data_IF_183234372755
#
_entry.id   IF_183234372755
#
_cell.length_a   1.000
_cell.length_b   1.000
_cell.length_c   1.000
_cell.angle_alpha   90.00
_cell.angle_beta   90.00
_cell.angle_gamma   90.00
#
_symmetry.space_group_name_H-M   'P 1'
#
loop_
_entity.id
_entity.type
_entity.pdbx_description
1 polymer ?
#
# COMPACT_ATOMS: atom_id res chain seq x y z
N UNK A 1 -40.30 -13.25 -9.65
CA UNK A 1 -39.11 -13.04 -9.41
C UNK A 1 -38.24 -12.20 -8.06
N UNK A 2 -38.44 -13.07 -7.08
CA UNK A 2 -37.98 -12.28 -5.81
C UNK A 2 -36.99 -13.52 -5.08
N UNK A 3 -36.98 -14.56 -5.83
CA UNK A 3 -36.93 -16.05 -4.99
C UNK A 3 -35.06 -16.18 -5.48
N UNK A 4 -34.62 -15.77 -6.07
CA UNK A 4 -32.57 -15.58 -6.20
C UNK A 4 -32.42 -14.59 -5.11
N UNK A 5 -32.91 -13.90 -4.27
CA UNK A 5 -32.54 -13.44 -3.35
C UNK A 5 -31.82 -13.34 -2.05
N UNK A 6 -32.13 -14.62 -1.79
CA UNK A 6 -32.15 -15.29 -0.23
C UNK A 6 -30.76 -16.25 -0.25
N UNK A 7 -30.54 -16.95 -1.30
CA UNK A 7 -28.96 -18.26 -1.23
C UNK A 7 -27.81 -17.53 -1.15
N UNK A 8 -27.52 -16.18 -1.17
CA UNK A 8 -26.12 -15.87 -1.77
C UNK A 8 -25.89 -15.01 -0.37
N UNK A 9 -25.97 -16.10 0.82
CA UNK A 9 -24.77 -15.81 1.79
C UNK A 9 -23.16 -17.15 1.37
N UNK A 10 -22.83 -16.36 0.20
CA UNK A 10 -21.96 -17.49 -0.49
C UNK A 10 -20.72 -16.46 -0.63
N UNK A 11 -19.71 -16.58 -0.77
CA UNK A 11 -18.36 -15.46 -0.86
C UNK A 11 -19.04 -15.45 -2.67
N UNK A 12 -18.75 -14.20 -3.02
CA UNK A 12 -18.65 -13.92 -4.40
C UNK A 12 -17.67 -14.74 -5.30
N UNK A 13 -18.42 -15.38 -5.93
CA UNK A 13 -17.29 -15.84 -7.12
C UNK A 13 -16.25 -15.12 -7.70
N UNK A 14 -15.57 -16.04 -8.26
CA UNK A 14 -14.28 -15.01 -9.10
C UNK A 14 -14.67 -13.71 -9.96
N UNK A 15 -16.03 -14.06 -10.55
CA UNK A 15 -16.26 -12.65 -11.48
C UNK A 15 -16.73 -11.34 -10.71
N UNK A 16 -17.54 -11.89 -9.35
CA UNK A 16 -18.17 -10.91 -8.51
C UNK A 16 -17.00 -10.25 -7.53
N UNK A 17 -16.25 -10.85 -7.62
CA UNK A 17 -14.79 -10.48 -6.70
C UNK A 17 -13.73 -9.72 -7.88
N UNK A 18 -13.73 -9.87 -8.95
CA UNK A 18 -13.27 -8.86 -9.79
C UNK A 18 -13.85 -7.59 -10.01
N UNK A 19 -15.24 -7.51 -9.85
CA UNK A 19 -15.99 -5.91 -9.97
C UNK A 19 -15.37 -5.57 -8.72
N UNK A 20 -15.79 -6.24 -8.05
CA UNK A 20 -15.29 -5.24 -5.79
C UNK A 20 -14.14 -4.80 -6.18
N UNK A 21 -13.06 -5.75 -6.85
CA UNK A 21 -11.62 -5.08 -7.07
C UNK A 21 -11.99 -4.13 -7.66
N UNK A 22 -12.32 -4.17 -8.75
CA UNK A 22 -12.11 -3.11 -9.86
C UNK A 22 -12.98 -1.67 -9.20
N UNK A 23 -13.88 -1.64 -8.09
CA UNK A 23 -14.95 -0.50 -7.46
C UNK A 23 -13.76 0.24 -6.18
N UNK A 24 -13.00 -1.04 -6.15
CA UNK A 24 -12.08 -0.61 -4.92
C UNK A 24 -10.77 0.42 -5.32
N UNK A 25 -10.84 -0.27 -6.58
CA UNK A 25 -9.24 0.35 -7.51
C UNK A 25 -9.58 1.65 -8.10
N UNK A 26 -10.80 2.03 -8.26
CA UNK A 26 -11.80 2.66 -8.50
C UNK A 26 -11.10 4.61 -7.46
N UNK A 27 -11.91 4.06 -6.27
CA UNK A 27 -11.92 4.17 -4.81
C UNK A 27 -10.68 4.82 -4.57
N UNK A 28 -10.03 4.18 -4.33
CA UNK A 28 -8.74 4.25 -4.13
C UNK A 28 -7.20 4.18 -4.33
N UNK A 29 -7.46 4.04 -6.48
CA UNK A 29 -6.35 4.38 -7.07
C UNK A 29 -5.45 3.02 -7.20
N UNK A 30 -5.37 2.78 -8.40
CA UNK A 30 -4.43 1.31 -8.74
C UNK A 30 -3.47 1.46 -8.05
N UNK A 31 -2.73 2.37 -7.89
CA UNK A 31 -0.84 2.11 -7.07
C UNK A 31 -1.68 2.06 -5.58
N UNK A 32 -2.69 2.35 -4.68
CA UNK A 32 -2.89 2.40 -3.63
C UNK A 32 -3.35 1.28 -2.52
N UNK A 33 -4.07 0.37 -3.68
CA UNK A 33 -4.34 -1.57 -2.68
C UNK A 33 -2.97 -2.13 -2.98
N UNK A 34 -2.10 -2.62 -4.43
CA UNK A 34 -0.75 -3.13 -4.35
C UNK A 34 0.42 -2.11 -3.19
N UNK A 35 0.07 -0.96 -2.81
CA UNK A 35 1.31 -0.45 -1.90
C UNK A 35 1.29 -0.76 -0.46
N UNK A 36 -0.42 -1.01 0.12
CA UNK A 36 -0.93 -0.68 1.31
C UNK A 36 -0.90 -2.79 1.03
N UNK A 37 -0.87 -3.74 0.20
CA UNK A 37 -0.77 -4.74 0.12
C UNK A 37 0.72 -5.21 0.87
N UNK A 38 1.59 -5.00 0.16
CA UNK A 38 2.98 -4.86 0.15
C UNK A 38 3.89 -4.45 1.45
N UNK A 39 3.04 -3.10 1.89
CA UNK A 39 3.65 -2.44 3.43
C UNK A 39 2.98 -3.64 4.24
N UNK A 40 1.46 -4.05 4.85
CA UNK A 40 1.42 -4.79 4.92
C UNK A 40 1.27 -6.69 5.21
N UNK A 41 1.46 -6.86 3.78
CA UNK A 41 2.42 -8.19 4.00
C UNK A 41 3.94 -8.54 4.15
N UNK A 42 4.87 -7.48 4.41
CA UNK A 42 6.01 -7.38 4.64
C UNK A 42 5.76 -7.61 6.73
N UNK A 43 4.63 -6.35 7.32
CA UNK A 43 4.68 -6.58 8.40
C UNK A 43 4.00 -7.35 9.11
N UNK A 44 3.43 -8.64 8.07
CA UNK A 44 2.53 -9.86 9.02
C UNK A 44 3.81 -11.01 8.77
N UNK A 45 4.87 -10.48 7.65
CA UNK A 45 5.67 -11.76 7.36
C UNK A 45 6.65 -11.62 8.57
N UNK A 46 7.21 -10.43 9.03
CA UNK A 46 7.60 -10.06 10.48
C UNK A 46 7.06 -10.32 11.11
N UNK A 47 6.13 -10.20 11.42
CA UNK A 47 5.02 -10.75 12.68
C UNK A 47 5.38 -12.12 12.71
N UNK A 48 5.18 -13.15 11.45
CA UNK A 48 5.23 -14.55 11.41
C UNK A 48 6.41 -15.29 12.06
N UNK A 49 7.63 -14.29 11.65
CA UNK A 49 8.78 -15.02 11.99
C UNK A 49 9.07 -14.47 13.67
N UNK A 50 8.82 -13.47 14.07
CA UNK A 50 9.01 -13.24 15.29
C UNK A 50 8.05 -13.84 16.27
N UNK A 51 6.38 -14.34 15.70
CA UNK A 51 5.92 -15.50 16.10
C UNK A 51 6.48 -17.00 16.63
N UNK A 52 6.97 -17.43 15.28
CA UNK A 52 7.90 -18.32 15.29
C UNK A 52 8.99 -18.43 16.19
N UNK A 53 9.92 -17.69 16.55
CA UNK A 53 11.21 -17.33 16.84
C UNK A 53 10.60 -17.62 18.66
N UNK A 54 9.42 -16.78 18.85
CA UNK A 54 9.09 -17.01 20.20
C UNK A 54 9.06 -18.36 20.88
N UNK A 55 7.65 -18.70 19.78
CA UNK A 55 7.31 -19.93 20.04
C UNK A 55 8.48 -21.16 20.49
N UNK A 56 9.61 -20.90 19.52
CA UNK A 56 10.36 -22.03 19.56
C UNK A 56 11.47 -22.08 20.44
N UNK A 57 11.22 -20.66 21.30
CA UNK A 57 11.97 -20.50 22.32
C UNK A 57 11.51 -20.40 23.72
N UNK A 58 10.20 -20.93 23.60
CA UNK A 58 9.04 -21.06 24.61
C UNK A 58 9.08 -23.11 25.08
N UNK A 59 9.58 -23.69 23.34
CA UNK A 59 10.00 -25.04 23.14
C UNK A 59 11.29 -25.22 24.23
N UNK A 60 12.34 -24.20 23.61
CA UNK A 60 13.58 -24.80 24.57
C UNK A 60 13.62 -24.55 25.59
N UNK A 61 12.92 -23.34 26.31
CA UNK A 61 12.77 -23.41 27.56
C UNK A 61 12.00 -24.38 28.39
N UNK A 62 10.85 -25.18 27.68
CA UNK A 62 9.82 -26.29 28.46
C UNK A 62 11.00 -27.60 28.29
N UNK A 63 11.65 -27.61 27.19
CA UNK A 63 12.36 -28.78 27.03
C UNK A 63 13.90 -28.61 27.73
N UNK A 64 14.22 -29.22 28.85
CA UNK A 64 15.43 -29.35 29.28
C UNK A 64 16.29 -29.87 28.16
N UNK A 65 17.99 -29.46 28.59
CA UNK A 65 18.73 -29.67 26.94
C UNK A 65 19.01 -31.35 27.16
N UNK A 66 18.29 -31.56 26.10
CA UNK A 66 18.73 -33.36 25.92
C UNK A 66 17.08 -33.64 25.44
N UNK A 67 17.31 -33.17 24.19
CA UNK A 67 16.45 -33.88 22.89
C UNK A 67 16.45 -32.99 21.53
N UNK A 68 17.34 -33.96 20.63
CA UNK A 68 17.43 -32.93 18.97
C UNK A 68 16.48 -33.93 18.61
N UNK A 69 15.79 -33.24 17.73
CA UNK A 69 15.01 -33.39 16.83
C UNK A 69 15.02 -32.26 14.92
N UNK A 70 15.18 -32.80 14.68
CA UNK A 70 15.03 -31.98 13.35
C UNK A 70 13.78 -31.65 13.07
N UNK A 71 13.80 -30.25 12.59
CA UNK A 71 12.50 -30.02 11.31
C UNK A 71 13.02 -28.63 10.87
N UNK A 72 13.67 -28.88 9.58
CA UNK A 72 13.44 -28.25 8.32
C UNK A 72 13.22 -26.79 8.19
N UNK A 73 15.08 -26.04 8.60
CA UNK A 73 14.83 -25.13 7.30
C UNK A 73 14.71 -25.22 5.64
N UNK A 74 13.68 -25.17 5.16
CA UNK A 74 13.96 -24.57 3.80
C UNK A 74 12.26 -23.60 3.06
N UNK A 75 11.96 -22.91 3.26
CA UNK A 75 11.36 -22.03 2.32
C UNK A 75 12.06 -20.56 2.10
N UNK A 76 13.45 -20.52 1.64
CA UNK A 76 14.13 -19.43 0.59
C UNK A 76 13.11 -20.26 -0.52
N UNK A 77 12.36 -19.10 -1.22
CA UNK A 77 11.72 -18.98 -2.14
C UNK A 77 11.53 -17.42 -2.17
N UNK A 78 12.56 -16.46 -2.83
CA UNK A 78 12.41 -16.53 -4.06
C UNK A 78 11.46 -15.02 -3.75
N UNK A 79 12.11 -13.58 -3.82
CA UNK A 79 12.06 -12.62 -4.62
C UNK A 79 11.30 -13.17 -6.06
N UNK A 80 10.14 -13.13 -6.47
CA UNK A 80 9.44 -12.24 -7.76
C UNK A 80 10.10 -11.12 -7.42
N UNK A 81 11.25 -10.48 -7.70
CA UNK A 81 11.25 -9.28 -8.40
C UNK A 81 11.61 -9.41 -10.05
N UNK A 82 9.84 -8.95 -10.23
CA UNK A 82 10.05 -8.75 -11.71
C UNK A 82 10.03 -6.78 -11.42
N UNK A 83 11.47 -6.47 -11.59
CA UNK A 83 12.37 -5.43 -12.01
C UNK A 83 11.47 -5.42 -13.46
N UNK A 84 10.63 -4.56 -14.00
CA UNK A 84 10.82 -3.99 -15.57
C UNK A 84 10.86 -2.45 -15.85
N UNK A 85 12.20 -2.19 -15.31
CA UNK A 85 12.64 -0.79 -15.78
C UNK A 85 12.31 -0.15 -16.62
N UNK A 86 11.53 0.77 -17.05
CA UNK A 86 12.34 1.87 -17.28
C UNK A 86 12.95 2.21 -18.86
N UNK A 87 12.05 3.22 -19.76
CA UNK A 87 12.70 4.18 -20.45
C UNK A 87 12.10 5.41 -20.96
N UNK A 88 11.95 6.16 -20.97
CA UNK A 88 11.43 7.74 -21.45
C UNK A 88 11.82 8.28 -22.79
N UNK A 89 11.40 9.42 -23.51
CA UNK A 89 11.09 10.43 -22.90
C UNK A 89 9.85 11.10 -24.04
N UNK A 90 9.43 12.70 -23.23
CA UNK A 90 9.17 13.50 -24.19
C UNK A 90 8.00 13.82 -25.06
N UNK A 91 6.23 14.24 -24.40
CA UNK A 91 6.23 14.96 -25.31
C UNK A 91 5.75 16.30 -24.75
N UNK A 92 6.73 17.60 -24.44
CA UNK A 92 6.36 19.09 -24.16
C UNK A 92 5.86 19.27 -25.63
N UNK A 93 4.30 20.09 -25.33
CA UNK A 93 3.95 20.73 -26.18
C UNK A 93 2.54 21.65 -25.53
N UNK A 94 2.36 22.45 -25.17
CA UNK A 94 1.24 23.80 -25.24
C UNK A 94 -0.06 23.58 -24.53
N UNK A 95 -0.28 24.12 -23.14
CA UNK A 95 -0.73 25.48 -24.23
C UNK A 95 -0.77 26.54 -22.39
N UNK A 96 -0.16 27.79 -23.28
CA UNK A 96 -0.24 29.17 -21.96
C UNK A 96 -1.69 29.37 -22.13
N UNK A 97 -2.34 29.27 -20.79
CA UNK A 97 -3.53 30.31 -20.29
C UNK A 97 -2.57 31.46 -19.25
N UNK A 98 -2.01 32.40 -19.38
CA UNK A 98 -1.69 33.28 -18.87
C UNK A 98 -3.42 34.12 -18.67
N UNK A 99 -4.34 34.25 -17.96
CA UNK A 99 -5.26 35.67 -17.63
C UNK A 99 -5.40 35.79 -16.12
N UNK A 100 -4.29 37.33 -15.67
CA UNK A 100 -5.19 38.08 -15.17
C UNK A 100 -5.08 38.00 -13.95
N UNK A 101 -4.42 38.46 -13.01
CA UNK A 101 -4.59 39.07 -11.97
C UNK A 101 -5.98 40.26 -12.20
N UNK A 102 -6.75 40.00 -10.72
CA UNK A 102 -7.20 40.88 -10.07
C UNK A 102 -7.58 40.18 -8.21
N UNK A 103 -6.95 40.53 -7.24
CA UNK A 103 -7.29 40.86 -6.29
C UNK A 103 -6.90 41.16 -5.10
N UNK A 104 -7.39 42.35 -5.51
CA UNK A 104 -6.79 43.67 -4.37
C UNK A 104 -6.65 43.37 -2.92
N UNK A 105 -5.48 42.90 -2.38
CA UNK A 105 -5.46 43.48 -0.70
C UNK A 105 -4.64 44.79 -0.55
N UNK A 106 -5.39 46.01 -0.38
CA UNK A 106 -4.89 47.25 -0.03
C UNK A 106 -5.38 47.25 1.38
N UNK A 107 -4.32 46.68 2.11
CA UNK A 107 -3.99 46.85 3.86
C UNK A 107 -2.50 48.21 3.71
N UNK A 108 -2.97 49.08 4.28
CA UNK A 108 -2.35 49.99 5.27
C UNK A 108 -0.86 49.79 5.07
N UNK A 109 -0.08 50.92 5.41
CA UNK A 109 0.77 51.61 6.13
C UNK A 109 1.47 52.97 5.68
N UNK A 110 0.54 53.94 5.59
CA UNK A 110 1.03 55.61 5.40
C UNK A 110 2.61 55.54 6.54
N UNK A 111 3.49 56.47 5.52
CA UNK A 111 4.46 57.67 5.74
C UNK A 111 5.25 56.92 7.08
N UNK A 112 6.46 57.31 7.26
CA UNK A 112 7.62 58.36 6.72
C UNK A 112 8.70 57.95 7.32
N UNK A 113 9.94 58.21 6.78
CA UNK A 113 11.67 58.21 7.20
C UNK A 113 12.16 58.34 6.10
N UNK A 114 12.23 59.67 5.38
CA UNK A 114 13.36 60.37 4.68
C UNK A 114 14.33 60.55 6.25
N UNK A 115 15.33 60.06 5.46
CA UNK A 115 16.91 60.19 6.37
C UNK A 115 18.07 60.35 5.33
N UNK A 116 18.80 61.84 5.72
CA UNK A 116 19.98 61.89 4.51
C UNK A 116 21.45 61.27 5.30
#
# INVERSE_FOLDING_TARGET
MILTTALQIGIPGGPELLIILLIAVLLFGANKLPKLARSSGQAMGEFQKGREEIDQELEKMREGPGASSDSDAESDTGATSTSAESTGPETAESTATDTETTTTETETTTETATES
#
